data_IF_659819938300
#
_entry.id   IF_659819938300
#
_cell.length_a   1.000
_cell.length_b   1.000
_cell.length_c   1.000
_cell.angle_alpha   90.00
_cell.angle_beta   90.00
_cell.angle_gamma   90.00
#
_symmetry.space_group_name_H-M   'P 1'
#
loop_
_entity.id
_entity.type
_entity.pdbx_description
1 polymer ?
#
# COMPACT_ATOMS: atom_id res chain seq x y z
N UNK A 1 -32.78 2.11 -16.21
CA UNK A 1 -33.99 2.59 -16.47
C UNK A 1 -34.04 4.29 -15.91
N UNK A 2 -34.34 5.34 -16.89
CA UNK A 2 -34.27 6.70 -16.68
C UNK A 2 -35.83 6.75 -16.04
N UNK A 3 -36.15 7.92 -15.09
CA UNK A 3 -37.12 8.79 -14.64
C UNK A 3 -38.25 8.92 -15.53
N UNK A 4 -37.23 9.68 -16.56
CA UNK A 4 -37.94 10.67 -17.47
C UNK A 4 -38.80 9.36 -18.39
N UNK A 5 -38.07 8.48 -18.97
CA UNK A 5 -39.02 7.46 -19.23
C UNK A 5 -39.70 6.87 -18.90
N UNK A 6 -39.64 6.22 -17.51
CA UNK A 6 -41.01 6.09 -16.61
C UNK A 6 -42.02 6.93 -16.72
N UNK A 7 -41.88 8.15 -16.23
CA UNK A 7 -42.84 9.14 -16.65
C UNK A 7 -43.65 9.58 -17.74
N UNK A 8 -42.68 9.23 -18.93
CA UNK A 8 -43.33 9.13 -20.64
C UNK A 8 -43.92 8.40 -20.53
N UNK A 9 -43.68 7.26 -19.76
CA UNK A 9 -44.35 5.47 -20.62
C UNK A 9 -45.53 5.55 -20.04
N UNK A 10 -45.63 6.27 -18.54
CA UNK A 10 -46.92 6.29 -18.05
C UNK A 10 -48.09 7.18 -18.68
N UNK A 11 -47.47 7.95 -18.85
CA UNK A 11 -48.48 9.32 -19.42
C UNK A 11 -48.77 8.76 -20.85
N UNK A 12 -48.39 8.33 -21.35
CA UNK A 12 -48.90 7.61 -22.57
C UNK A 12 -50.28 6.37 -22.22
N UNK A 13 -49.77 5.93 -20.76
CA UNK A 13 -51.15 4.61 -20.58
C UNK A 13 -52.18 5.67 -20.06
N UNK A 14 -51.96 6.79 -19.26
CA UNK A 14 -52.59 7.27 -18.59
C UNK A 14 -54.25 8.01 -20.04
N UNK A 15 -53.33 8.62 -21.23
CA UNK A 15 -53.88 8.88 -22.06
C UNK A 15 -54.24 7.77 -23.05
N UNK A 16 -54.56 6.70 -22.90
CA UNK A 16 -54.44 5.58 -23.05
C UNK A 16 -54.33 5.41 -24.96
N UNK A 17 -53.42 5.92 -24.75
CA UNK A 17 -51.60 5.12 -26.27
C UNK A 17 -51.59 4.06 -26.42
N UNK A 18 -51.16 3.67 -25.00
CA UNK A 18 -50.67 2.42 -25.19
C UNK A 18 -51.74 1.56 -23.88
N UNK A 19 -51.68 0.04 -23.75
CA UNK A 19 -52.24 -0.85 -23.12
C UNK A 19 -50.98 -0.64 -21.52
N UNK A 20 -51.67 -1.04 -20.20
CA UNK A 20 -51.16 -1.24 -18.97
C UNK A 20 -49.84 -2.43 -19.65
N UNK A 21 -50.27 -3.61 -20.14
CA UNK A 21 -49.69 -4.69 -20.31
C UNK A 21 -48.64 -4.64 -21.33
N UNK A 22 -48.93 -3.48 -22.79
CA UNK A 22 -47.42 -3.38 -23.46
C UNK A 22 -46.58 -2.63 -22.66
N UNK A 23 -47.11 -1.50 -22.02
CA UNK A 23 -46.17 -0.81 -20.92
C UNK A 23 -45.17 -1.13 -19.97
N UNK A 24 -45.95 -2.75 -19.27
CA UNK A 24 -44.78 -3.62 -18.42
C UNK A 24 -44.12 -3.98 -19.28
N UNK A 25 -44.52 -4.53 -20.50
CA UNK A 25 -43.42 -4.94 -21.57
C UNK A 25 -42.43 -4.03 -21.68
N UNK A 26 -42.28 -2.84 -22.33
CA UNK A 26 -41.90 -1.97 -22.31
C UNK A 26 -40.53 -1.21 -21.44
N UNK A 27 -41.35 -1.04 -19.74
CA UNK A 27 -40.51 -0.87 -18.88
C UNK A 27 -39.65 -1.72 -17.92
N UNK A 28 -40.34 -3.38 -18.82
CA UNK A 28 -39.69 -4.39 -17.98
C UNK A 28 -40.21 -4.30 -16.45
N UNK A 29 -41.50 -4.00 -16.07
CA UNK A 29 -41.90 -4.08 -14.99
C UNK A 29 -43.47 -5.20 -14.49
N UNK A 30 -43.76 -5.13 -13.67
CA UNK A 30 -45.03 -6.12 -13.04
C UNK A 30 -46.50 -5.01 -13.46
N UNK A 31 -47.16 -5.63 -13.98
CA UNK A 31 -48.76 -4.65 -14.32
C UNK A 31 -49.22 -4.08 -12.82
N UNK A 32 -48.90 -4.53 -11.92
CA UNK A 32 -48.89 -4.49 -10.51
C UNK A 32 -47.99 -3.11 -10.31
N UNK A 33 -46.92 -2.92 -10.42
CA UNK A 33 -45.69 -1.97 -10.62
C UNK A 33 -46.35 -0.62 -11.43
N UNK A 34 -47.07 -1.05 -12.72
CA UNK A 34 -47.16 0.32 -13.45
C UNK A 34 -48.51 0.43 -12.98
N UNK A 35 -49.39 -0.44 -12.60
CA UNK A 35 -50.76 0.72 -11.59
C UNK A 35 -50.34 1.54 -10.34
N UNK A 36 -49.61 1.26 -9.55
CA UNK A 36 -48.50 1.95 -8.70
C UNK A 36 -47.83 3.25 -9.08
N UNK A 37 -47.52 3.12 -10.71
CA UNK A 37 -46.72 4.27 -10.85
C UNK A 37 -47.89 5.50 -11.67
N UNK A 38 -49.28 4.87 -12.33
CA UNK A 38 -50.06 5.48 -12.18
C UNK A 38 -50.38 6.15 -11.63
N UNK A 39 -50.93 5.86 -10.15
CA UNK A 39 -51.37 6.21 -9.25
C UNK A 39 -50.48 7.57 -8.59
N UNK A 40 -49.01 7.21 -8.88
CA UNK A 40 -48.25 8.27 -8.27
C UNK A 40 -47.71 9.39 -9.34
N UNK A 41 -48.28 9.53 -10.58
CA UNK A 41 -48.44 10.11 -11.73
C UNK A 41 -49.73 11.12 -11.27
N UNK A 42 -51.10 10.56 -10.90
CA UNK A 42 -51.99 11.20 -10.57
C UNK A 42 -51.86 12.37 -9.67
N UNK A 43 -51.18 11.98 -8.71
CA UNK A 43 -51.05 12.58 -7.49
C UNK A 43 -49.70 13.57 -7.47
N UNK A 44 -48.47 13.07 -8.01
CA UNK A 44 -47.48 14.06 -8.33
C UNK A 44 -46.62 14.75 -9.40
N UNK A 45 -46.01 15.44 -9.38
CA UNK A 45 -45.36 15.66 -11.12
C UNK A 45 -43.99 15.24 -11.27
N UNK A 46 -43.13 15.25 -12.58
CA UNK A 46 -42.02 14.06 -12.90
C UNK A 46 -41.21 13.59 -12.10
N UNK A 47 -41.18 14.49 -10.93
CA UNK A 47 -40.05 14.67 -9.56
C UNK A 47 -40.21 13.21 -8.86
N UNK A 48 -41.97 12.83 -8.95
CA UNK A 48 -42.42 11.60 -8.30
C UNK A 48 -41.69 10.38 -8.58
N UNK A 49 -41.11 10.47 -9.62
CA UNK A 49 -40.55 9.05 -10.83
C UNK A 49 -38.90 9.32 -10.10
N UNK A 50 -38.77 9.85 -9.16
CA UNK A 50 -37.04 10.03 -8.70
C UNK A 50 -37.47 8.72 -7.36
N UNK A 51 -35.57 7.91 -7.54
CA UNK A 51 -35.42 7.01 -6.45
C UNK A 51 -35.67 7.75 -5.40
N UNK A 52 -36.02 6.90 -3.99
CA UNK A 52 -36.34 7.10 -3.29
C UNK A 52 -34.63 7.27 -2.18
N UNK A 53 -33.68 7.04 -2.70
CA UNK A 53 -32.14 7.12 -2.52
C UNK A 53 -31.54 8.36 -3.08
N UNK A 54 -32.11 8.70 -4.30
CA UNK A 54 -31.70 10.05 -4.94
C UNK A 54 -31.43 11.15 -4.15
N UNK A 55 -30.21 11.46 -4.10
CA UNK A 55 -29.50 12.85 -3.16
C UNK A 55 -29.25 11.83 -1.76
N UNK A 56 -29.50 10.61 -1.76
CA UNK A 56 -28.85 10.46 -0.49
C UNK A 56 -27.70 9.88 -0.56
N UNK A 57 -26.61 10.13 0.31
CA UNK A 57 -25.07 9.48 0.13
C UNK A 57 -25.69 7.93 1.14
N UNK A 58 -24.97 6.73 0.77
CA UNK A 58 -25.00 5.78 1.31
C UNK A 58 -24.57 5.70 2.80
N UNK A 59 -25.19 4.86 3.71
CA UNK A 59 -24.90 4.49 4.99
C UNK A 59 -23.76 4.69 5.24
N UNK A 60 -22.65 3.37 4.47
CA UNK A 60 -21.36 3.00 4.69
C UNK A 60 -20.04 4.00 3.66
N UNK A 61 -20.73 5.36 3.15
CA UNK A 61 -19.62 6.32 2.43
C UNK A 61 -18.82 6.44 3.56
N UNK A 62 -17.49 6.21 2.72
CA UNK A 62 -16.23 6.36 3.25
C UNK A 62 -16.29 7.98 3.08
N UNK A 63 -15.87 8.64 4.50
CA UNK A 63 -15.02 10.28 4.50
C UNK A 63 -14.58 11.10 3.75
N UNK A 64 -15.45 11.66 3.17
CA UNK A 64 -14.05 12.90 2.13
C UNK A 64 -13.12 12.96 2.48
N UNK A 65 -12.70 13.11 3.27
CA UNK A 65 -11.22 13.63 4.13
C UNK A 65 -10.14 12.18 3.39
N UNK A 66 -10.55 10.70 4.54
CA UNK A 66 -10.24 9.47 3.50
C UNK A 66 -10.20 9.27 2.03
N UNK A 67 -11.25 9.78 1.39
CA UNK A 67 -10.79 9.82 0.02
C UNK A 67 -9.80 10.46 -0.52
N UNK A 68 -9.76 11.75 0.14
CA UNK A 68 -8.31 12.73 -0.23
C UNK A 68 -7.49 12.58 -0.13
N UNK A 69 -7.11 12.21 1.26
CA UNK A 69 -6.18 11.68 1.67
C UNK A 69 -5.22 10.82 1.01
N UNK A 70 -6.12 9.11 0.43
CA UNK A 70 -5.65 8.29 -0.23
C UNK A 70 -5.59 8.85 -1.79
N UNK A 71 -5.85 9.57 -2.14
CA UNK A 71 -5.46 10.53 -3.51
C UNK A 71 -4.53 10.96 -3.17
N UNK A 72 -4.15 11.58 -2.27
CA UNK A 72 -2.41 12.79 -2.23
C UNK A 72 -1.60 11.77 -1.95
N UNK A 73 -1.52 10.75 -1.22
CA UNK A 73 -1.10 9.57 -0.93
C UNK A 73 -0.74 8.82 -2.50
N UNK A 74 -1.12 8.40 -3.14
CA UNK A 74 -1.35 8.22 -5.06
C UNK A 74 -0.82 8.94 -5.85
N UNK A 75 -1.24 10.09 -5.76
CA UNK A 75 -0.18 10.91 -6.45
C UNK A 75 1.32 11.33 -5.87
N UNK A 76 1.73 11.26 -4.13
CA UNK A 76 2.51 12.13 -4.05
C UNK A 76 3.45 10.68 -3.78
N UNK A 77 3.46 10.39 -3.22
CA UNK A 77 4.03 8.70 -2.43
C UNK A 77 4.15 7.16 -3.25
N UNK A 78 3.32 7.04 -4.29
CA UNK A 78 2.89 5.90 -5.12
C UNK A 78 2.33 5.60 -6.50
N UNK A 79 3.44 7.13 -6.78
CA UNK A 79 3.06 7.31 -8.06
C UNK A 79 3.15 6.51 -9.60
N UNK A 80 4.45 5.60 -8.88
CA UNK A 80 4.84 4.44 -10.11
C UNK A 80 3.89 3.16 -9.72
N UNK A 81 3.25 3.04 -8.81
CA UNK A 81 2.80 2.02 -8.10
C UNK A 81 1.16 1.57 -8.85
N UNK A 82 1.19 0.13 -9.60
CA UNK A 82 0.16 -0.27 -10.18
C UNK A 82 -0.81 -0.57 -8.72
N UNK A 83 -2.24 -0.50 -9.35
CA UNK A 83 -3.07 -0.46 -8.37
C UNK A 83 -3.36 -1.52 -7.92
N UNK A 84 -3.23 -2.96 -8.67
CA UNK A 84 -3.37 -4.38 -8.75
C UNK A 84 -1.82 -5.01 -7.51
N UNK A 85 -1.03 -4.45 -7.31
CA UNK A 85 0.26 -4.65 -6.44
C UNK A 85 0.05 -3.94 -5.27
N UNK A 86 -0.59 -2.98 -5.20
CA UNK A 86 -0.87 -2.05 -4.25
C UNK A 86 -1.85 -3.08 -3.04
N UNK A 87 -3.11 -3.67 -3.93
CA UNK A 87 -4.19 -4.33 -3.18
C UNK A 87 -3.36 -5.96 -2.73
N UNK A 88 -2.92 -6.35 -3.53
CA UNK A 88 -2.28 -7.62 -2.84
C UNK A 88 -1.08 -7.44 -1.34
N UNK A 89 -0.51 -6.09 -1.54
CA UNK A 89 0.35 -5.68 -0.57
C UNK A 89 -0.54 -5.42 0.78
N UNK A 90 -1.77 -4.90 0.82
CA UNK A 90 -2.42 -4.26 1.81
C UNK A 90 -3.09 -5.38 2.62
N UNK A 91 -3.18 -6.51 1.76
CA UNK A 91 -3.84 -7.76 1.60
C UNK A 91 -2.97 -8.76 2.98
N UNK A 92 -1.88 -8.52 2.27
CA UNK A 92 -0.86 -9.36 2.95
C UNK A 92 -0.45 -8.53 4.34
N UNK A 93 -0.77 -6.99 4.11
CA UNK A 93 -0.31 -6.27 5.50
C UNK A 93 -1.16 -6.39 6.45
N UNK A 94 -3.10 -6.59 6.13
CA UNK A 94 -3.42 -6.95 7.08
C UNK A 94 -3.64 -8.17 7.71
N UNK A 95 -3.38 -9.28 6.47
CA UNK A 95 -3.27 -10.37 7.34
C UNK A 95 -1.83 -10.25 8.32
N UNK A 96 -0.47 -9.78 8.56
CA UNK A 96 0.25 -9.72 9.17
C UNK A 96 -0.18 -8.62 10.43
N UNK A 97 -0.94 -8.02 10.01
CA UNK A 97 -1.75 -7.28 11.60
C UNK A 97 -2.54 -7.85 12.39
N UNK A 98 -3.46 -8.99 11.64
CA UNK A 98 -4.33 -9.73 12.28
C UNK A 98 -3.87 -10.69 13.12
N UNK A 99 -2.77 -11.24 12.50
CA UNK A 99 -2.24 -12.37 13.57
C UNK A 99 -0.98 -11.91 14.51
N UNK A 100 -0.64 -10.94 14.04
CA UNK A 100 0.69 -10.51 15.22
C UNK A 100 0.60 -8.66 14.91
N UNK A 101 0.19 -8.66 16.83
CA UNK A 101 0.63 -7.15 16.83
C UNK A 101 1.73 -6.16 16.42
N UNK A 102 1.50 -5.09 16.39
CA UNK A 102 2.01 -4.00 15.36
C UNK A 102 3.52 -3.88 15.59
N UNK A 103 4.64 -5.05 16.19
CA UNK A 103 5.54 -5.66 16.20
C UNK A 103 6.23 -6.48 15.07
N UNK A 104 5.03 -6.78 14.26
CA UNK A 104 5.63 -7.91 13.05
C UNK A 104 5.77 -7.27 11.59
N UNK A 105 5.67 -5.66 11.87
CA UNK A 105 5.95 -4.91 10.39
C UNK A 105 7.54 -4.51 10.66
N UNK A 106 8.06 -5.20 11.66
CA UNK A 106 9.83 -5.41 11.64
C UNK A 106 10.16 -6.92 11.14
N UNK A 107 11.15 -6.63 9.95
CA UNK A 107 11.82 -7.66 9.31
C UNK A 107 12.27 -8.45 10.45
N UNK A 108 11.71 -10.29 10.08
CA UNK A 108 12.38 -11.46 10.93
C UNK A 108 13.74 -11.09 11.74
N UNK A 109 14.63 -10.15 10.90
CA UNK A 109 16.24 -10.10 10.97
C UNK A 109 16.19 -8.49 12.03
N UNK A 110 15.44 -7.84 12.04
CA UNK A 110 15.81 -6.58 12.71
C UNK A 110 16.33 -6.93 14.00
N UNK A 111 17.15 -6.58 14.61
CA UNK A 111 17.72 -6.79 15.63
C UNK A 111 18.73 -8.17 15.62
N UNK A 112 18.47 -8.58 14.41
CA UNK A 112 19.40 -10.09 14.49
C UNK A 112 20.38 -9.72 13.86
N UNK A 113 21.82 -9.71 14.54
CA UNK A 113 22.93 -9.90 14.00
C UNK A 113 23.42 -10.95 13.46
N UNK A 114 23.89 -10.89 11.78
CA UNK A 114 24.20 -11.39 10.92
C UNK A 114 25.09 -12.87 11.80
N UNK A 115 24.55 -14.21 10.71
CA UNK A 115 25.26 -15.00 11.26
C UNK A 115 26.66 -15.60 11.41
N UNK A 116 27.64 -14.68 10.43
CA UNK A 116 28.81 -14.16 10.09
C UNK A 116 29.22 -12.86 10.54
N UNK A 117 29.03 -12.35 11.46
CA UNK A 117 29.31 -11.01 11.94
C UNK A 117 30.84 -11.95 12.55
N UNK A 118 31.71 -11.20 12.27
CA UNK A 118 32.93 -11.20 13.30
C UNK A 118 32.82 -10.72 14.47
N UNK A 119 33.08 -12.08 15.85
CA UNK A 119 32.99 -11.60 17.04
C UNK A 119 33.73 -10.18 17.36
N UNK A 120 33.02 -9.54 18.40
CA UNK A 120 32.91 -7.69 18.62
C UNK A 120 34.58 -8.21 19.49
N UNK A 121 35.08 -9.01 20.30
CA UNK A 121 36.46 -9.30 20.65
C UNK A 121 37.62 -9.24 19.51
N UNK A 122 37.34 -9.87 18.44
CA UNK A 122 38.32 -10.11 17.13
C UNK A 122 38.29 -8.79 16.73
N UNK A 123 36.98 -7.85 16.66
CA UNK A 123 37.04 -6.70 16.44
C UNK A 123 37.97 -5.98 16.72
N UNK A 124 38.07 -5.62 18.32
CA UNK A 124 38.73 -5.06 18.83
C UNK A 124 39.94 -5.04 18.91
N UNK A 125 40.35 -6.31 19.19
CA UNK A 125 41.76 -6.49 18.72
C UNK A 125 42.49 -6.24 17.78
N UNK A 126 41.97 -6.06 16.47
CA UNK A 126 42.36 -6.04 15.46
C UNK A 126 42.27 -4.44 15.21
N UNK A 127 41.50 -3.34 16.11
CA UNK A 127 41.60 -2.24 16.07
C UNK A 127 42.84 -1.47 16.93
N UNK A 128 42.96 -2.54 18.14
CA UNK A 128 43.87 -1.94 19.02
C UNK A 128 45.30 -2.58 18.37
N UNK A 129 45.79 -3.59 17.48
CA UNK A 129 46.71 -3.90 16.67
C UNK A 129 46.98 -2.42 15.56
N UNK A 130 46.16 -2.11 14.97
CA UNK A 130 46.46 -0.97 14.02
C UNK A 130 46.90 0.14 14.89
N UNK A 131 46.45 0.41 16.05
CA UNK A 131 46.57 1.93 16.77
C UNK A 131 47.95 1.62 17.82
N UNK A 132 48.23 0.38 18.11
CA UNK A 132 49.76 0.30 18.54
C UNK A 132 50.33 -0.19 18.12
N UNK A 133 50.72 -1.65 17.31
CA UNK A 133 51.49 -2.39 16.60
C UNK A 133 52.00 -2.21 15.38
N UNK A 134 51.28 -1.87 14.53
CA UNK A 134 50.99 -1.30 12.77
C UNK A 134 50.39 -0.41 12.37
N UNK A 135 50.51 0.93 13.79
CA UNK A 135 50.45 2.21 13.02
C UNK A 135 51.00 3.02 11.65
N UNK A 136 49.94 3.52 10.98
CA UNK A 136 50.52 3.96 9.47
C UNK A 136 50.30 2.79 8.12
N UNK A 137 50.41 1.53 7.80
CA UNK A 137 50.78 0.57 7.83
C UNK A 137 49.42 0.95 6.42
N UNK A 138 49.48 0.61 5.34
CA UNK A 138 48.51 0.84 3.92
C UNK A 138 47.58 -0.71 4.77
N UNK A 139 46.21 -1.14 4.78
CA UNK A 139 45.20 -1.92 4.95
C UNK A 139 45.89 -3.30 4.30
N UNK A 140 46.00 -3.18 3.34
CA UNK A 140 46.81 -4.38 2.25
C UNK A 140 47.78 -5.16 2.91
N UNK A 141 48.90 -4.30 3.21
CA UNK A 141 49.61 -4.75 4.33
C UNK A 141 49.65 -5.24 5.69
N UNK A 142 48.38 -4.47 6.21
CA UNK A 142 47.97 -4.80 7.28
C UNK A 142 47.30 -6.45 7.47
N UNK A 143 46.40 -6.34 6.69
CA UNK A 143 45.40 -7.70 5.96
C UNK A 143 46.90 -8.59 6.34
N UNK A 144 47.79 -8.29 5.59
CA UNK A 144 49.16 -9.53 5.28
C UNK A 144 49.37 -10.00 7.14
N UNK A 145 49.57 -8.99 7.24
CA UNK A 145 50.29 -9.10 8.67
C UNK A 145 49.35 -9.37 9.72
N UNK A 146 48.31 -9.29 10.02
CA UNK A 146 46.95 -9.99 10.30
C UNK A 146 47.54 -11.58 10.59
N UNK A 147 47.19 -11.78 9.21
CA UNK A 147 47.44 -13.55 8.94
C UNK A 147 48.84 -13.81 9.37
N UNK A 148 49.73 -12.99 9.08
CA UNK A 148 51.14 -13.74 9.33
C UNK A 148 51.73 -14.00 10.64
N UNK A 149 51.65 -12.69 11.18
CA UNK A 149 52.33 -12.66 12.85
C UNK A 149 50.95 -13.29 13.61
N UNK A 150 49.89 -12.57 13.41
CA UNK A 150 48.52 -12.75 14.72
C UNK A 150 47.70 -13.63 14.27
N UNK A 151 47.67 -14.41 13.20
CA UNK A 151 47.06 -15.62 12.86
C UNK A 151 45.59 -15.56 12.77
N UNK A 152 45.21 -14.11 12.33
CA UNK A 152 43.89 -13.65 12.24
C UNK A 152 43.39 -13.58 10.40
N UNK A 153 42.54 -14.39 10.56
CA UNK A 153 41.81 -14.36 8.89
C UNK A 153 41.05 -13.64 8.62
N UNK A 154 41.15 -12.51 7.78
CA UNK A 154 39.98 -11.55 7.64
C UNK A 154 39.96 -11.51 6.15
N UNK A 155 38.85 -11.51 5.40
CA UNK A 155 38.56 -10.89 4.47
C UNK A 155 39.17 -9.14 4.34
N UNK A 156 39.27 -8.64 3.04
CA UNK A 156 40.07 -7.04 2.90
C UNK A 156 38.07 -6.28 3.07
N UNK A 157 37.19 -6.89 2.20
CA UNK A 157 35.88 -5.87 2.33
C UNK A 157 35.86 -5.59 4.01
N UNK A 158 35.46 -6.88 4.91
CA UNK A 158 35.62 -6.82 6.38
C UNK A 158 36.35 -5.86 7.12
N UNK A 159 38.24 -5.72 6.82
CA UNK A 159 38.63 -5.05 6.80
C UNK A 159 38.03 -3.42 6.78
N UNK A 160 38.30 -3.19 5.77
CA UNK A 160 38.12 -2.20 5.23
C UNK A 160 36.63 -1.09 6.02
N UNK A 161 35.61 -2.04 6.19
CA UNK A 161 34.80 -1.74 6.70
C UNK A 161 34.72 -1.35 8.28
N UNK A 162 35.36 -2.07 8.68
CA UNK A 162 35.97 -2.01 10.61
C UNK A 162 36.31 -1.10 10.45
N UNK A 163 37.49 -0.69 9.30
CA UNK A 163 38.17 0.64 9.99
C UNK A 163 37.78 1.89 9.20
N UNK A 164 36.96 1.64 8.37
CA UNK A 164 36.08 3.09 7.88
C UNK A 164 34.83 3.39 9.27
N UNK A 165 34.07 2.34 9.42
CA UNK A 165 33.34 2.75 10.69
C UNK A 165 33.91 3.57 11.84
N UNK A 166 35.21 3.26 12.11
CA UNK A 166 36.05 4.10 13.34
C UNK A 166 36.79 5.20 12.50
N UNK A 167 36.50 5.50 11.45
CA UNK A 167 37.02 6.87 10.79
C UNK A 167 38.78 6.45 10.46
N UNK A 168 38.86 5.71 10.74
CA UNK A 168 40.85 5.06 10.21
C UNK A 168 40.53 5.22 8.71
N UNK A 169 41.52 6.15 7.89
CA UNK A 169 41.86 6.23 7.07
C UNK A 169 43.22 5.40 6.83
N UNK A 170 43.07 4.57 5.67
CA UNK A 170 44.33 3.96 4.96
C UNK A 170 45.48 5.15 4.39
N UNK A 171 46.61 5.04 4.98
CA UNK A 171 47.68 5.87 4.25
C UNK A 171 47.78 5.59 2.88
N UNK A 172 48.20 6.41 2.36
CA UNK A 172 48.41 6.82 0.44
C UNK A 172 49.83 6.22 0.27
N UNK A 173 50.05 5.24 -0.63
CA UNK A 173 51.09 4.83 -1.16
C UNK A 173 52.16 6.14 -1.56
N UNK A 174 53.28 6.04 -0.70
CA UNK A 174 54.12 7.30 -1.05
C UNK A 174 55.02 6.65 -2.25
#
# INVERSE_FOLDING_TARGET
>A
MTEKHKYKTIGKVINNEITKKRAAKILDLSIRRIEQLMKIYDTQNMTSFAHHSRGRTAYNKTKPEICENILNLYKTKYIDFNFIHSIRRIEQLMKIYDTQNMTSFAHHSRGRTAYNKTKPEICENILNLYKTKYIDFNFIHFKEKLLENEKIKISYSVLYNLMSLNQIKSPRKQ
#
